data_IF_953018362163
#
_entry.id   IF_953018362163
#
_cell.length_a   1.000
_cell.length_b   1.000
_cell.length_c   1.000
_cell.angle_alpha   90.00
_cell.angle_beta   90.00
_cell.angle_gamma   90.00
#
_symmetry.space_group_name_H-M   'P 1'
#
loop_
_entity.id
_entity.type
_entity.pdbx_description
1 polymer ?
#
# COMPACT_ATOMS: atom_id res chain seq x y z
N UNK A 1 -12.01 8.59 9.93
CA UNK A 1 -13.31 9.35 8.72
C UNK A 1 -13.43 8.22 7.96
N UNK A 2 -14.26 6.98 7.62
CA UNK A 2 -14.11 5.99 6.89
C UNK A 2 -13.75 6.54 4.92
N UNK A 3 -12.46 6.27 4.67
CA UNK A 3 -12.57 6.47 3.45
C UNK A 3 -13.76 6.06 1.93
N UNK A 4 -14.58 5.79 2.31
CA UNK A 4 -15.47 5.36 1.24
C UNK A 4 -16.17 6.42 0.82
N UNK A 5 -16.00 7.81 0.84
CA UNK A 5 -16.00 9.15 0.09
C UNK A 5 -15.24 9.53 -0.97
N UNK A 6 -14.27 8.63 -0.74
CA UNK A 6 -13.12 8.50 -1.80
C UNK A 6 -13.70 7.99 -2.93
N UNK A 7 -14.28 7.16 -3.00
CA UNK A 7 -15.01 6.52 -4.20
C UNK A 7 -15.42 7.44 -5.27
N UNK A 8 -14.71 7.50 -6.31
CA UNK A 8 -15.75 8.09 -7.65
C UNK A 8 -14.73 9.48 -7.97
N UNK A 9 -14.40 10.00 -7.10
CA UNK A 9 -13.43 10.83 -6.88
C UNK A 9 -11.80 10.68 -7.35
N UNK A 10 -10.78 11.49 -7.73
CA UNK A 10 -9.61 11.49 -8.40
C UNK A 10 -8.65 12.04 -7.49
N UNK A 11 -7.49 11.10 -7.30
CA UNK A 11 -6.25 11.80 -7.03
C UNK A 11 -6.08 12.71 -7.70
N UNK A 12 -5.62 13.67 -7.33
CA UNK A 12 -4.85 14.82 -8.32
C UNK A 12 -3.45 14.27 -8.69
N UNK A 13 -2.77 14.85 -9.77
CA UNK A 13 -1.60 15.05 -10.34
C UNK A 13 -0.87 15.07 -9.53
N UNK A 14 0.30 14.30 -8.94
CA UNK A 14 1.81 14.71 -8.54
C UNK A 14 2.61 14.12 -8.83
N UNK A 15 3.70 14.44 -8.43
CA UNK A 15 5.49 13.45 -8.76
C UNK A 15 5.32 12.47 -7.63
N UNK A 16 6.49 11.44 -7.28
CA UNK A 16 6.64 10.64 -6.32
C UNK A 16 7.92 10.06 -6.52
N UNK A 17 8.37 9.28 -5.92
CA UNK A 17 9.99 9.18 -5.61
C UNK A 17 9.89 7.52 -5.34
N UNK A 18 10.39 6.69 -5.66
CA UNK A 18 10.75 5.50 -5.50
C UNK A 18 11.82 5.33 -4.97
N UNK A 19 12.82 4.32 -4.50
CA UNK A 19 14.17 4.31 -3.75
C UNK A 19 14.97 4.43 -4.60
N UNK A 20 14.97 4.03 -6.24
CA UNK A 20 15.98 4.32 -7.03
C UNK A 20 15.58 5.46 -8.07
N UNK A 21 14.61 5.43 -8.19
CA UNK A 21 13.52 7.11 -9.25
C UNK A 21 13.13 8.04 -9.01
N UNK A 22 13.65 9.28 -8.55
CA UNK A 22 13.04 10.14 -8.00
C UNK A 22 11.68 10.92 -9.20
N UNK A 23 11.01 11.11 -8.54
CA UNK A 23 10.31 12.76 -9.86
C UNK A 23 9.00 12.10 -10.52
N UNK A 24 8.38 10.73 -10.17
CA UNK A 24 7.97 9.92 -11.50
C UNK A 24 6.78 10.45 -11.10
N UNK A 25 5.84 10.40 -12.25
CA UNK A 25 4.83 11.16 -12.50
C UNK A 25 3.30 9.66 -12.50
N UNK A 26 2.45 10.72 -11.48
CA UNK A 26 1.48 9.62 -10.81
C UNK A 26 0.39 9.24 -11.83
N UNK A 27 -0.11 9.95 -12.60
CA UNK A 27 -0.87 9.86 -13.83
C UNK A 27 -0.32 8.71 -15.13
N UNK A 28 1.50 9.15 -15.22
CA UNK A 28 1.79 8.03 -16.00
C UNK A 28 1.58 6.82 -15.66
N UNK A 29 2.20 6.47 -13.92
CA UNK A 29 1.32 5.24 -13.50
C UNK A 29 0.31 4.97 -13.71
N UNK A 30 -0.93 5.66 -13.90
CA UNK A 30 -2.29 5.26 -13.80
C UNK A 30 -2.32 4.59 -15.06
N UNK A 31 -1.24 5.36 -16.47
CA UNK A 31 -2.20 4.45 -17.45
C UNK A 31 -1.73 2.98 -17.56
N UNK A 32 -2.56 2.62 -18.59
CA UNK A 32 -2.18 0.81 -18.29
C UNK A 32 -3.10 0.03 -18.58
N UNK A 33 -3.43 -0.69 -19.00
CA UNK A 33 -4.82 -1.97 -19.24
C UNK A 33 -5.56 -2.44 -18.02
N UNK A 34 -4.30 -2.12 -16.81
CA UNK A 34 -4.97 -2.76 -15.52
C UNK A 34 -5.46 -1.78 -14.35
N UNK A 35 -6.29 -1.89 -13.23
CA UNK A 35 -5.79 -0.77 -12.29
C UNK A 35 -4.58 -1.01 -11.50
N UNK A 36 -4.51 0.08 -10.97
CA UNK A 36 -3.62 -0.35 -9.43
C UNK A 36 -4.12 -0.32 -8.21
N UNK A 37 -3.88 -1.39 -7.72
CA UNK A 37 -3.78 -2.00 -6.41
C UNK A 37 -2.41 -0.50 -5.39
N UNK A 38 -2.90 0.43 -4.71
CA UNK A 38 -2.36 0.70 -4.05
C UNK A 38 -2.79 0.33 -2.92
N UNK A 39 -1.48 0.12 -1.41
CA UNK A 39 -1.71 -0.75 -0.57
C UNK A 39 -0.65 0.61 0.56
N UNK A 40 -1.19 1.20 0.98
CA UNK A 40 -0.50 1.94 1.94
C UNK A 40 -0.27 1.54 3.13
N UNK A 41 1.10 1.07 3.80
CA UNK A 41 1.32 0.65 4.74
C UNK A 41 2.68 1.89 5.69
N UNK A 42 2.48 1.52 7.17
CA UNK A 42 3.36 1.81 7.90
C UNK A 42 5.09 2.27 7.17
N UNK A 43 5.51 2.66 7.85
CA UNK A 43 7.23 3.33 7.47
C UNK A 43 7.95 1.48 6.76
N UNK A 44 8.52 1.95 5.46
CA UNK A 44 9.67 0.27 5.22
C UNK A 44 10.15 -0.10 6.22
N UNK A 45 10.76 0.37 7.30
CA UNK A 45 11.30 -0.85 8.45
C UNK A 45 10.54 -1.17 9.19
N UNK A 46 8.45 -1.02 9.45
CA UNK A 46 8.23 -1.55 9.92
C UNK A 46 7.74 -2.70 10.10
N UNK A 47 7.04 -3.70 10.83
CA UNK A 47 7.50 -5.30 10.80
C UNK A 47 6.68 -5.84 9.95
N UNK A 48 5.62 -4.90 9.63
CA UNK A 48 4.17 -5.24 8.98
C UNK A 48 4.28 -4.86 7.55
N UNK A 49 4.94 -3.90 7.48
CA UNK A 49 5.91 -3.64 5.64
C UNK A 49 6.40 -4.86 5.03
N UNK A 50 7.29 -4.59 6.10
CA UNK A 50 8.44 -5.60 5.91
C UNK A 50 7.44 -7.30 5.54
N UNK A 51 6.60 -7.75 6.33
CA UNK A 51 5.88 -9.30 6.36
C UNK A 51 5.12 -8.98 5.04
N UNK A 52 4.35 -7.84 4.44
CA UNK A 52 3.20 -7.58 3.79
C UNK A 52 4.28 -7.54 2.03
N UNK A 53 5.24 -6.39 2.21
CA UNK A 53 6.40 -6.36 1.23
C UNK A 53 6.59 -8.16 0.78
N UNK A 54 7.33 -8.68 1.94
CA UNK A 54 7.69 -9.65 1.60
C UNK A 54 7.10 -11.23 1.05
N UNK A 55 5.14 -10.62 1.65
CA UNK A 55 4.69 -11.94 0.87
C UNK A 55 4.11 -11.35 -0.54
N UNK A 56 3.86 -10.09 -0.75
CA UNK A 56 3.69 -9.79 -1.93
C UNK A 56 4.77 -10.18 -3.25
N UNK A 57 6.08 -10.31 -2.98
CA UNK A 57 7.39 -10.13 -3.61
C UNK A 57 6.91 -12.21 -4.16
N UNK A 58 6.79 -12.76 -2.92
CA UNK A 58 6.46 -13.91 -3.39
C UNK A 58 5.58 -14.47 -3.97
N UNK A 59 4.58 -14.02 -4.16
CA UNK A 59 2.91 -14.39 -4.60
C UNK A 59 2.94 -13.38 -6.13
N UNK A 60 3.97 -12.51 -5.97
CA UNK A 60 3.55 -11.58 -7.28
C UNK A 60 3.35 -12.69 -8.61
N UNK A 61 3.76 -13.85 -9.38
CA UNK A 61 3.43 -14.14 -10.26
C UNK A 61 2.06 -14.69 -10.35
N UNK A 62 1.06 -14.64 -9.37
CA UNK A 62 -0.30 -14.61 -8.98
C UNK A 62 -1.15 -13.47 -9.51
N UNK A 63 -0.35 -12.24 -9.31
CA UNK A 63 -1.19 -10.82 -10.28
C UNK A 63 -1.39 -11.13 -10.98
N UNK A 64 -2.88 -11.23 -11.08
CA UNK A 64 -3.37 -10.99 -12.14
C UNK A 64 -4.64 -10.12 -12.71
N UNK A 65 -5.08 -9.29 -13.72
CA UNK A 65 -5.96 -7.85 -14.15
C UNK A 65 -5.39 -7.14 -12.75
N UNK A 66 -4.66 -6.42 -12.40
CA UNK A 66 -3.86 -5.68 -11.65
C UNK A 66 -2.82 -5.39 -11.91
N UNK A 67 -2.36 -4.11 -11.37
CA UNK A 67 -1.02 -3.39 -11.02
C UNK A 67 -0.36 -3.41 -9.39
N UNK A 68 0.09 -3.91 -9.18
CA UNK A 68 0.22 -3.39 -7.69
C UNK A 68 1.32 -2.29 -7.22
N UNK A 69 1.38 -1.44 -6.36
CA UNK A 69 1.73 -0.26 -5.84
C UNK A 69 1.91 -0.29 -4.37
N UNK A 70 2.63 -0.37 -3.51
CA UNK A 70 3.10 0.08 -2.03
C UNK A 70 3.32 0.98 -2.26
N UNK A 71 2.67 2.53 -1.06
CA UNK A 71 3.34 3.37 -0.38
C UNK A 71 3.59 3.35 0.99
N UNK A 72 4.76 3.86 1.52
CA UNK A 72 5.12 3.62 2.39
C UNK A 72 5.91 4.57 2.90
N UNK A 73 5.81 5.06 4.40
CA UNK A 73 5.65 6.28 5.15
C UNK A 73 7.11 6.26 5.14
N UNK A 74 7.95 6.20 4.58
CA UNK A 74 9.54 6.30 4.44
C UNK A 74 10.19 7.28 3.41
N UNK A 75 11.34 7.92 3.83
CA UNK A 75 12.20 8.67 2.59
C UNK A 75 12.02 7.57 1.62
N UNK A 76 12.63 7.87 0.59
CA UNK A 76 13.06 7.40 -0.93
C UNK A 76 14.78 6.93 -0.44
N UNK A 77 15.48 8.13 0.13
CA UNK A 77 16.91 7.65 0.89
C UNK A 77 16.64 6.20 2.03
N UNK A 78 16.15 6.68 2.83
CA UNK A 78 15.70 5.33 3.83
C UNK A 78 15.35 3.93 3.42
N UNK A 79 14.66 4.13 2.15
CA UNK A 79 14.29 2.89 1.62
C UNK A 79 15.54 2.10 0.90
N UNK A 80 16.05 3.28 -0.21
CA UNK A 80 17.66 2.49 -1.00
C UNK A 80 18.30 2.49 0.01
N UNK A 81 18.74 2.86 1.33
CA UNK A 81 19.44 2.36 2.09
C UNK A 81 19.37 1.12 3.01
N UNK A 82 18.12 1.10 3.26
CA UNK A 82 17.37 -0.68 3.15
C UNK A 82 17.51 -2.00 2.86
N UNK A 83 17.69 -1.33 1.79
CA UNK A 83 17.78 -2.19 0.46
C UNK A 83 18.83 -2.47 -0.32
N UNK A 84 19.70 -1.72 -0.01
CA UNK A 84 21.10 -1.39 -0.97
C UNK A 84 21.13 -0.99 -2.32
N UNK A 85 20.10 -0.40 -2.14
CA UNK A 85 20.09 0.08 -4.15
C UNK A 85 18.83 -0.89 -4.27
N UNK A 86 18.74 -1.63 -4.50
CA UNK A 86 17.73 -2.96 -4.98
C UNK A 86 16.50 -2.39 -5.50
N UNK A 87 15.69 -2.33 -6.76
CA UNK A 87 14.73 -2.14 -6.83
C UNK A 87 13.51 -3.41 -6.63
N UNK A 88 12.44 -3.10 -6.42
CA UNK A 88 11.14 -3.86 -6.50
C UNK A 88 10.92 -4.13 -7.60
N UNK A 89 10.01 -5.21 -8.02
CA UNK A 89 9.21 -5.18 -9.51
C UNK A 89 8.47 -4.89 -9.66
N UNK A 90 7.68 -4.06 -8.44
CA UNK A 90 6.46 -3.23 -8.64
C UNK A 90 7.07 -1.59 -7.82
N UNK A 91 6.52 -0.63 -8.22
CA UNK A 91 6.63 0.71 -7.37
C UNK A 91 6.52 0.89 -5.85
N UNK A 92 7.63 1.03 -5.54
CA UNK A 92 7.48 1.35 -3.98
C UNK A 92 7.27 2.59 -3.85
N UNK A 93 5.77 3.59 -3.74
CA UNK A 93 5.81 5.13 -3.83
C UNK A 93 6.45 5.29 -2.07
N UNK A 94 7.57 6.64 -2.04
CA UNK A 94 8.09 7.08 -0.91
C UNK A 94 7.37 8.21 -0.31
N UNK A 95 6.61 8.10 0.40
CA UNK A 95 5.51 9.53 1.36
C UNK A 95 6.83 10.04 2.66
N UNK A 96 7.54 10.12 2.53
CA UNK A 96 8.42 10.25 3.82
C UNK A 96 7.18 11.59 4.62
N UNK A 97 7.44 12.42 4.46
CA UNK A 97 6.57 14.03 4.64
C UNK A 97 5.11 13.45 4.98
N UNK A 98 4.42 12.21 4.37
CA UNK A 98 3.19 11.61 4.49
C UNK A 98 1.98 12.59 3.80
N UNK A 99 2.28 13.02 2.44
CA UNK A 99 1.53 14.27 1.85
C UNK A 99 0.45 13.14 1.75
N UNK A 100 0.34 11.90 0.58
CA UNK A 100 -0.49 11.40 0.57
C UNK A 100 -1.32 10.87 1.82
N UNK A 101 -0.64 10.31 2.54
CA UNK A 101 -1.39 10.09 3.77
C UNK A 101 -2.13 10.76 4.37
N UNK A 102 -2.31 12.08 4.53
CA UNK A 102 -3.19 13.16 5.04
C UNK A 102 -4.05 13.27 3.71
N UNK A 103 -3.80 13.44 2.04
CA UNK A 103 -4.60 13.96 1.57
C UNK A 103 -5.75 12.77 1.59
N UNK A 104 -5.38 11.36 2.04
CA UNK A 104 -6.52 10.19 1.60
C UNK A 104 -7.07 9.93 3.23
N UNK A 105 -6.48 10.70 4.07
CA UNK A 105 -7.14 10.19 5.65
C UNK A 105 -7.04 8.95 5.96
N UNK A 106 -5.27 8.50 5.63
CA UNK A 106 -5.20 7.52 6.73
C UNK A 106 -4.85 7.55 8.00
N UNK A 107 -5.53 6.72 9.02
CA UNK A 107 -5.66 6.85 9.97
C UNK A 107 -4.05 6.40 11.14
N UNK A 108 -4.00 6.61 11.96
CA UNK A 108 -3.40 6.37 12.92
C UNK A 108 -3.78 5.58 13.98
N UNK A 109 -3.30 4.42 14.34
CA UNK A 109 -3.83 3.66 15.61
C UNK A 109 -4.06 4.11 16.61
N UNK A 110 -5.09 4.16 17.41
CA UNK A 110 -5.79 4.74 18.34
C UNK A 110 -6.07 3.81 19.54
N UNK A 111 -4.89 3.27 20.43
CA UNK A 111 -5.05 2.20 21.51
C UNK A 111 -5.30 0.74 21.34
N UNK A 112 -5.64 -0.15 22.03
CA UNK A 112 -5.76 -1.45 21.61
C UNK A 112 -6.49 -1.96 20.96
N UNK A 113 -7.76 -1.38 20.51
CA UNK A 113 -8.72 -2.08 19.44
C UNK A 113 -7.84 -1.74 17.93
N UNK A 114 -6.91 -1.52 17.89
CA UNK A 114 -5.97 -1.68 16.30
C UNK A 114 -5.36 -3.32 16.50
N UNK A 115 -5.26 -3.73 17.56
CA UNK A 115 -4.25 -4.65 17.64
C UNK A 115 -5.02 -6.57 17.00
N UNK A 116 -3.96 -7.34 16.61
CA UNK A 116 -4.56 -8.26 15.69
C UNK A 116 -3.34 -9.32 16.74
N UNK A 117 -3.81 -10.61 16.72
CA UNK A 117 -3.04 -11.65 16.87
C UNK A 117 -1.92 -11.97 15.53
N UNK A 118 -2.33 -11.67 14.40
CA UNK A 118 -1.64 -11.55 13.26
C UNK A 118 -0.34 -10.54 13.63
N UNK A 119 -0.51 -9.29 13.97
CA UNK A 119 -0.34 -8.23 14.08
C UNK A 119 1.31 -8.86 15.22
N UNK A 120 0.46 -9.39 16.29
CA UNK A 120 1.46 -9.73 17.00
C UNK A 120 2.25 -11.02 16.99
N UNK A 121 2.05 -11.83 16.16
CA UNK A 121 2.80 -13.02 15.60
C UNK A 121 3.91 -12.10 14.90
N UNK A 122 3.69 -11.71 13.86
CA UNK A 122 5.08 -10.63 13.01
C UNK A 122 5.52 -10.18 14.00
N UNK A 123 4.98 -9.15 15.16
CA UNK A 123 6.12 -8.04 15.80
C UNK A 123 6.91 -9.46 16.88
N UNK A 124 6.24 -10.46 17.31
CA UNK A 124 7.08 -11.61 17.86
C UNK A 124 8.00 -12.13 16.81
N UNK A 125 7.92 -12.70 15.84
CA UNK A 125 9.11 -12.92 14.97
C UNK A 125 10.17 -11.95 14.85
N UNK A 126 9.63 -10.53 14.23
CA UNK A 126 10.53 -10.03 14.41
C UNK A 126 11.52 -9.48 14.97
N UNK A 127 11.09 -9.44 16.27
CA UNK A 127 12.05 -9.24 18.05
C UNK A 127 12.62 -10.77 18.21
N UNK A 128 12.29 -12.20 17.48
CA UNK A 128 12.87 -13.12 17.87
C UNK A 128 14.38 -13.35 16.59
N UNK A 129 13.97 -12.24 15.68
CA UNK A 129 15.03 -12.62 14.82
C UNK A 129 16.08 -11.16 14.79
N UNK A 130 15.68 -10.58 16.01
CA UNK A 130 16.71 -9.24 16.41
C UNK A 130 16.85 -7.87 15.91
N UNK A 131 15.58 -8.49 14.64
CA UNK A 131 15.12 -7.19 14.29
C UNK A 131 14.33 -5.84 15.02
N UNK A 132 15.50 -4.72 14.90
CA UNK A 132 15.13 -3.35 15.28
C UNK A 132 14.40 -2.41 14.40
N UNK A 133 13.41 -1.64 15.10
CA UNK A 133 12.58 -1.00 14.36
C UNK A 133 12.26 0.14 15.37
N UNK A 134 12.05 1.38 14.67
CA UNK A 134 11.61 2.64 15.20
C UNK A 134 10.13 2.27 15.58
N UNK A 135 9.85 2.18 17.31
CA UNK A 135 8.77 2.10 18.05
C UNK A 135 8.22 3.45 17.88
N UNK A 136 9.14 4.04 17.97
CA UNK A 136 7.56 5.48 18.18
C UNK A 136 7.11 6.15 16.77
N UNK A 137 7.87 5.82 15.87
CA UNK A 137 7.03 5.77 14.09
C UNK A 137 5.53 6.17 14.42
N UNK A 138 4.93 6.96 13.81
CA UNK A 138 3.53 6.76 13.84
C UNK A 138 2.85 5.27 13.45
N UNK A 139 2.09 4.77 14.16
CA UNK A 139 1.40 3.54 14.02
C UNK A 139 -0.01 3.86 13.08
N UNK A 140 0.18 3.17 11.88
CA UNK A 140 -0.81 3.91 11.14
C UNK A 140 -1.58 2.46 10.98
N UNK A 141 -2.95 2.62 10.97
CA UNK A 141 -3.89 1.54 10.32
C UNK A 141 -3.51 1.47 7.94
N UNK A 142 -3.28 0.41 7.80
CA UNK A 142 -3.81 0.64 6.31
C UNK A 142 -4.63 0.75 5.87
N UNK A 143 -4.36 1.14 4.49
CA UNK A 143 -5.00 1.48 3.16
C UNK A 143 -5.52 0.78 1.81
N UNK A 144 -6.60 0.55 1.93
CA UNK A 144 -6.14 -0.39 0.05
C UNK A 144 -6.91 0.54 -0.85
N UNK A 145 -6.55 0.51 -1.77
CA UNK A 145 -7.08 1.24 -3.31
C UNK A 145 -7.27 0.76 -4.42
N UNK A 146 -8.29 0.61 -5.05
CA UNK A 146 -8.15 0.33 -6.32
C UNK A 146 -8.15 1.76 -7.47
N UNK A 147 -7.32 2.01 -7.98
CA UNK A 147 -7.58 3.41 -8.82
C UNK A 147 -6.67 3.21 -10.43
N UNK A 148 -7.89 3.33 -10.83
CA UNK A 148 -8.06 3.48 -12.38
C UNK A 148 -7.71 4.51 -13.26
N UNK A 149 -8.11 4.83 -14.28
CA UNK A 149 -7.24 5.84 -15.38
C UNK A 149 -7.28 6.67 -14.66
N UNK A 150 -6.20 7.85 -14.85
CA UNK A 150 -6.52 9.63 -14.49
C UNK A 150 -6.58 9.72 -13.18
N UNK A 151 -5.88 8.35 -12.33
CA UNK A 151 -6.32 8.26 -10.75
C UNK A 151 -7.77 8.39 -10.01
N UNK A 152 -8.45 7.77 -10.95
CA UNK A 152 -9.73 7.58 -10.49
C UNK A 152 -9.98 6.79 -9.62
N UNK A 153 -10.51 6.69 -8.44
CA UNK A 153 -10.58 5.68 -7.29
C UNK A 153 -11.83 4.33 -7.31
N UNK A 154 -11.72 3.66 -7.54
CA UNK A 154 -12.77 2.37 -7.96
C UNK A 154 -13.11 1.90 -6.48
N UNK A 155 -12.20 1.80 -5.72
CA UNK A 155 -12.66 1.23 -4.48
C UNK A 155 -11.53 1.55 -3.06
N UNK A 156 -11.96 1.22 -2.14
CA UNK A 156 -11.12 2.05 -0.74
C UNK A 156 -11.60 0.59 0.21
N UNK A 157 -10.86 0.51 1.01
CA UNK A 157 -10.64 -0.32 2.45
C UNK A 157 -10.06 0.21 3.06
N UNK A 158 -10.43 0.85 4.36
CA UNK A 158 -9.70 1.33 5.59
C UNK A 158 -9.62 0.20 6.50
N UNK A 159 -8.20 -0.15 6.62
CA UNK A 159 -8.00 -1.51 7.79
C UNK A 159 -8.54 -1.21 8.80
N UNK A 160 -9.18 -2.25 9.47
CA UNK A 160 -9.49 -1.94 10.99
C UNK A 160 -8.39 -2.71 12.07
N UNK A 161 -7.11 -2.84 11.50
CA UNK A 161 -6.65 -3.94 12.20
C UNK A 161 -5.06 -3.53 11.11
N UNK A 162 -3.98 -3.46 12.48
CA UNK A 162 -2.58 -3.27 11.07
C UNK A 162 -2.09 -4.32 9.98
N UNK A 163 -3.34 -5.73 10.31
CA UNK A 163 -3.00 -6.82 9.14
C UNK A 163 -4.10 -7.06 8.49
N UNK A 164 -4.97 -6.10 8.52
CA UNK A 164 -5.88 -5.97 7.51
C UNK A 164 -5.97 -5.35 6.23
N UNK A 165 -4.90 -6.08 5.56
CA UNK A 165 -4.57 -6.25 4.15
C UNK A 165 -4.91 -7.82 3.44
N UNK A 166 -5.03 -7.05 1.83
CA UNK A 166 -4.59 -8.24 0.94
C UNK A 166 -3.60 -9.19 1.43
N UNK A 167 -4.29 -10.50 1.62
CA UNK A 167 -3.12 -11.57 1.65
C UNK A 167 -1.94 -11.73 0.89
N UNK A 168 -2.26 -12.11 -0.06
CA UNK A 168 -1.44 -11.89 -1.08
C UNK A 168 -1.87 -11.19 -2.68
N UNK A 169 -0.95 -11.38 -3.53
CA UNK A 169 -1.26 -11.06 -4.85
C UNK A 169 -2.31 -11.78 -5.80
N UNK A 170 -3.19 -13.25 -5.16
CA UNK A 170 -4.07 -13.70 -5.47
C UNK A 170 -5.20 -12.84 -5.17
N UNK A 171 -5.09 -12.05 -3.74
CA UNK A 171 -6.50 -11.53 -3.05
C UNK A 171 -6.42 -10.01 -4.07
N UNK A 172 -5.40 -9.38 -4.04
CA UNK A 172 -5.21 -8.62 -4.62
C UNK A 172 -6.15 -8.57 -6.35
N UNK A 173 -6.04 -9.44 -7.34
CA UNK A 173 -6.25 -9.62 -8.08
C UNK A 173 -7.88 -10.00 -8.22
N UNK A 174 -8.33 -10.55 -6.79
CA UNK A 174 -10.07 -10.88 -6.83
C UNK A 174 -10.54 -9.56 -6.67
N UNK A 175 -10.04 -8.66 -5.75
CA UNK A 175 -10.39 -7.31 -5.13
C UNK A 175 -10.70 -6.30 -7.08
N UNK A 176 -9.56 -6.40 -7.54
CA UNK A 176 -9.60 -5.62 -8.74
C UNK A 176 -10.29 -5.83 -9.83
N UNK A 177 -10.74 -7.40 -10.11
CA UNK A 177 -11.67 -7.56 -11.20
C UNK A 177 -12.73 -7.47 -10.31
N UNK A 178 -13.37 -7.51 -9.29
CA UNK A 178 -14.55 -7.21 -8.90
C UNK A 178 -14.80 -6.12 -9.22
N UNK A 179 -14.10 -4.84 -9.20
CA UNK A 179 -14.25 -3.24 -9.29
C UNK A 179 -14.18 -2.88 -10.68
N UNK A 180 -13.56 -3.36 -11.92
CA UNK A 180 -13.31 -3.35 -13.12
C UNK A 180 -13.74 -4.44 -13.98
N UNK A 181 -14.53 -5.19 -13.74
CA UNK A 181 -15.37 -6.33 -14.83
C UNK A 181 -16.80 -4.91 -14.93
N UNK A 182 -17.04 -5.29 -16.44
CA UNK A 182 -18.10 -4.47 -16.92
C UNK A 182 -19.32 -4.70 -15.95
N UNK A 183 -19.98 -3.81 -15.85
CA UNK A 183 -21.58 -4.23 -14.98
C UNK A 183 -22.69 -5.17 -16.34
N UNK A 184 -23.40 -6.09 -15.63
CA UNK A 184 -24.27 -6.37 -16.44
C UNK A 184 -25.28 -5.77 -16.73
N UNK A 185 -25.47 -4.57 -16.14
CA UNK A 185 -26.50 -3.49 -16.56
C UNK A 185 -26.05 -2.76 -17.78
N UNK A 186 -25.19 -2.39 -18.33
CA UNK A 186 -24.61 -1.52 -19.58
C UNK A 186 -24.92 -3.02 -21.08
N UNK A 187 -26.02 -3.37 -20.66
CA UNK A 187 -26.26 -4.21 -22.12
C UNK A 187 -27.64 -2.91 -22.63
#
# INVERSE_FOLDING_TARGET
MKSEHLVGTSIPRFTYDTPTVPGNDFYALCEGEHPLCMIFLPGFDHPVSREYITRYLKTLPQLKGARLVCVVRSSAQAVAKATHGSDFPFPVICDGPGVLYGYLGVEQTRGLLSWSFAAQKIYKAARDAGYHYDTKAPQLLPLTLVVGHLGKILFTHSGRSQTDLPEDCAAISEICLLYTSPSPRDK
#
